data_IF_208909763571
#
_entry.id   IF_208909763571
#
_cell.length_a   1.000
_cell.length_b   1.000
_cell.length_c   1.000
_cell.angle_alpha   90.00
_cell.angle_beta   90.00
_cell.angle_gamma   90.00
#
_symmetry.space_group_name_H-M   'P 1'
#
loop_
_entity.id
_entity.type
_entity.pdbx_description
1 polymer ?
#
# COMPACT_ATOMS: atom_id res chain seq x y z
N UNK A 1 10.51 -27.39 63.27
CA UNK A 1 11.80 -26.90 63.75
C UNK A 1 12.22 -25.83 63.06
N UNK A 2 12.01 -24.63 63.22
CA UNK A 2 12.88 -23.26 63.47
C UNK A 2 13.62 -22.92 62.61
N UNK A 3 14.38 -22.16 61.23
CA UNK A 3 13.99 -20.62 61.59
C UNK A 3 13.59 -20.15 60.40
N UNK A 4 12.92 -19.13 60.33
CA UNK A 4 13.05 -17.44 60.38
C UNK A 4 14.59 -17.29 59.90
N UNK A 5 14.73 -16.07 59.73
CA UNK A 5 14.74 -15.04 58.44
C UNK A 5 15.77 -14.14 58.52
N UNK A 6 16.04 -13.62 57.35
CA UNK A 6 16.63 -12.16 56.64
C UNK A 6 15.80 -11.61 56.10
N UNK A 7 15.20 -10.31 56.79
CA UNK A 7 15.13 -9.29 55.63
C UNK A 7 16.05 -8.18 55.65
N UNK A 8 15.79 -7.66 54.05
CA UNK A 8 16.99 -6.27 53.97
C UNK A 8 17.18 -6.66 52.06
N UNK A 9 16.98 -5.94 51.25
CA UNK A 9 16.35 -4.37 51.35
C UNK A 9 15.10 -4.32 50.36
N UNK A 10 14.43 -4.03 50.54
CA UNK A 10 13.37 -2.67 49.76
C UNK A 10 14.28 -1.45 49.53
N UNK A 11 14.77 -1.71 48.57
CA UNK A 11 15.50 -0.56 47.77
C UNK A 11 14.87 -0.13 46.12
N UNK A 12 14.04 0.74 46.85
CA UNK A 12 13.88 1.68 45.35
C UNK A 12 13.25 1.34 43.90
N UNK A 13 12.05 1.03 44.01
CA UNK A 13 11.27 1.28 42.60
C UNK A 13 11.75 2.57 41.49
N UNK A 14 12.70 2.56 41.36
CA UNK A 14 13.46 3.57 40.49
C UNK A 14 12.53 2.80 38.85
N UNK A 15 11.40 3.56 38.67
CA UNK A 15 10.37 4.18 37.77
C UNK A 15 11.48 5.57 36.98
N UNK A 16 12.53 4.56 36.30
CA UNK A 16 12.61 6.19 34.79
C UNK A 16 13.73 5.37 34.28
N UNK A 17 13.57 4.67 33.53
CA UNK A 17 13.22 5.00 31.73
C UNK A 17 12.32 4.58 31.20
N UNK A 18 11.72 5.98 30.33
CA UNK A 18 10.70 5.89 29.55
C UNK A 18 10.88 4.66 28.45
N UNK A 19 9.73 3.95 28.74
CA UNK A 19 9.62 2.70 27.56
C UNK A 19 9.55 4.01 25.94
N UNK A 20 10.30 4.31 25.27
CA UNK A 20 10.85 5.09 24.40
C UNK A 20 10.13 4.40 23.15
N UNK A 21 9.50 4.56 22.52
CA UNK A 21 8.81 3.79 21.11
C UNK A 21 10.43 3.58 20.36
N UNK A 22 11.05 2.13 20.98
CA UNK A 22 12.15 1.89 19.89
C UNK A 22 10.99 0.95 18.96
N UNK A 23 11.70 1.61 17.21
CA UNK A 23 10.96 0.69 16.63
C UNK A 23 11.35 -1.17 16.85
N UNK A 24 10.71 -1.41 16.82
CA UNK A 24 10.80 -2.73 16.31
C UNK A 24 10.29 -3.27 14.79
N UNK A 25 11.24 -3.47 13.88
CA UNK A 25 11.21 -3.53 12.47
C UNK A 25 10.74 -4.96 12.17
N UNK A 26 10.99 -6.02 12.77
CA UNK A 26 9.41 -7.17 12.74
C UNK A 26 8.36 -7.14 12.79
N UNK A 27 8.37 -6.64 14.15
CA UNK A 27 7.30 -6.15 14.39
C UNK A 27 6.29 -5.34 13.52
N UNK A 28 6.71 -4.60 13.20
CA UNK A 28 6.25 -3.57 11.91
C UNK A 28 6.08 -4.06 10.48
N UNK A 29 6.99 -4.65 10.03
CA UNK A 29 7.17 -5.78 8.87
C UNK A 29 5.71 -6.41 9.13
N UNK A 30 5.55 -7.58 10.27
CA UNK A 30 4.38 -8.29 10.74
C UNK A 30 3.19 -7.51 10.10
N UNK A 31 3.18 -6.38 10.89
CA UNK A 31 1.89 -4.71 10.96
C UNK A 31 1.82 -5.23 9.50
N UNK A 32 2.56 -4.68 8.45
CA UNK A 32 2.98 -4.80 7.28
C UNK A 32 1.95 -5.59 6.51
N UNK A 33 3.02 -7.24 6.46
CA UNK A 33 2.20 -8.14 5.65
C UNK A 33 0.75 -8.45 6.01
N UNK A 34 0.39 -8.72 7.34
CA UNK A 34 -1.16 -8.60 7.64
C UNK A 34 -1.88 -7.59 6.86
N UNK A 35 -1.67 -6.37 6.84
CA UNK A 35 -2.34 -5.66 6.12
C UNK A 35 -2.46 -5.89 4.12
N UNK A 36 -1.24 -6.18 3.88
CA UNK A 36 -0.95 -6.49 2.40
C UNK A 36 -1.52 -8.02 2.02
N UNK A 37 -1.76 -8.37 3.07
CA UNK A 37 -2.24 -10.16 2.77
C UNK A 37 -3.86 -9.80 2.46
N UNK A 38 -4.66 -8.63 3.34
CA UNK A 38 -5.72 -8.54 3.29
C UNK A 38 -5.87 -7.55 1.44
N UNK A 39 -5.13 -6.80 1.34
CA UNK A 39 -5.06 -6.03 0.43
C UNK A 39 -5.27 -7.01 -0.76
N UNK A 40 -4.51 -7.99 -0.85
CA UNK A 40 -4.67 -9.18 -2.13
C UNK A 40 -5.61 -9.19 -2.95
N UNK A 41 -6.54 -9.75 -2.17
CA UNK A 41 -8.37 -10.34 -2.63
C UNK A 41 -8.81 -8.84 -2.96
N UNK A 42 -9.15 -7.55 -2.10
CA UNK A 42 -9.22 -6.07 -1.65
C UNK A 42 -8.92 -6.02 -3.51
N UNK A 43 -7.72 -5.64 -3.90
CA UNK A 43 -7.41 -4.80 -5.25
C UNK A 43 -7.96 -5.77 -6.42
N UNK A 44 -7.91 -7.40 -6.06
CA UNK A 44 -8.01 -8.12 -7.05
C UNK A 44 -9.54 -7.90 -7.63
N UNK A 45 -10.35 -8.16 -6.25
CA UNK A 45 -12.04 -7.80 -6.52
C UNK A 45 -12.34 -6.33 -6.83
N UNK A 46 -11.19 -5.20 -7.23
CA UNK A 46 -11.73 -4.03 -7.51
C UNK A 46 -10.87 -3.60 -8.90
N UNK A 47 -10.17 -4.58 -9.31
CA UNK A 47 -9.80 -4.61 -10.54
C UNK A 47 -10.65 -5.50 -11.30
N UNK A 48 -11.76 -6.87 -10.66
CA UNK A 48 -12.64 -7.48 -11.63
C UNK A 48 -13.69 -6.64 -11.94
N UNK A 49 -14.28 -5.81 -11.08
CA UNK A 49 -15.18 -4.96 -10.68
C UNK A 49 -15.07 -3.50 -12.36
N UNK A 50 -13.93 -3.23 -11.77
CA UNK A 50 -13.39 -2.04 -13.11
C UNK A 50 -13.00 -2.73 -14.50
N UNK A 51 -12.73 -4.25 -14.36
CA UNK A 51 -12.65 -4.21 -16.02
C UNK A 51 -14.50 -4.45 -16.19
N UNK A 52 -15.06 -4.70 -15.30
CA UNK A 52 -16.77 -5.62 -15.98
C UNK A 52 -17.23 -4.24 -16.01
N UNK A 53 -17.06 -2.95 -15.27
CA UNK A 53 -17.51 -1.85 -15.71
C UNK A 53 -17.01 -0.98 -16.60
N UNK A 54 -15.91 -0.79 -17.17
CA UNK A 54 -15.12 -0.26 -17.97
C UNK A 54 -15.29 -1.26 -19.68
N UNK A 55 -15.23 -2.34 -19.46
CA UNK A 55 -16.06 -3.14 -20.87
C UNK A 55 -17.68 -3.13 -21.09
N UNK A 56 -18.19 -3.18 -20.19
CA UNK A 56 -19.91 -2.04 -20.02
C UNK A 56 -19.89 -0.97 -20.91
N UNK A 57 -18.99 -0.39 -20.02
CA UNK A 57 -19.38 1.53 -20.99
C UNK A 57 -18.76 1.58 -22.18
N UNK A 58 -17.85 0.73 -22.27
CA UNK A 58 -17.08 0.75 -23.92
C UNK A 58 -17.70 -0.39 -24.86
N UNK A 59 -18.44 -1.38 -24.27
CA UNK A 59 -19.24 -1.86 -25.38
C UNK A 59 -20.69 -1.08 -25.87
N UNK A 60 -20.80 0.00 -25.51
CA UNK A 60 -22.16 0.77 -25.44
C UNK A 60 -21.92 1.22 -26.99
N UNK A 61 -22.68 1.79 -27.68
CA UNK A 61 -22.73 2.24 -28.95
C UNK A 61 -22.33 3.60 -28.96
N UNK A 62 -22.75 4.20 -28.55
CA UNK A 62 -22.54 5.69 -28.07
C UNK A 62 -21.84 5.69 -26.31
N UNK A 63 -20.44 5.98 -26.87
CA UNK A 63 -19.33 6.49 -25.45
C UNK A 63 -19.74 7.73 -24.79
N UNK A 64 -20.67 7.23 -23.30
CA UNK A 64 -20.76 8.53 -22.55
C UNK A 64 -20.06 8.80 -21.95
N UNK A 65 -18.93 9.63 -21.67
CA UNK A 65 -18.18 10.71 -21.13
C UNK A 65 -18.89 10.64 -19.82
N UNK A 66 -19.63 10.75 -19.22
CA UNK A 66 -20.25 10.20 -17.93
C UNK A 66 -20.09 9.26 -17.34
N UNK A 67 -20.55 8.04 -17.75
CA UNK A 67 -20.14 6.62 -18.00
C UNK A 67 -18.95 6.63 -17.42
N UNK A 68 -17.87 6.53 -18.64
CA UNK A 68 -16.12 6.92 -18.11
C UNK A 68 -16.27 7.12 -16.78
N UNK A 69 -16.40 8.33 -16.83
CA UNK A 69 -15.62 8.92 -15.72
C UNK A 69 -16.01 8.19 -14.28
N UNK A 70 -17.60 7.90 -14.03
CA UNK A 70 -18.17 7.30 -13.27
C UNK A 70 -17.08 6.12 -12.92
N UNK A 71 -17.03 5.23 -13.90
CA UNK A 71 -16.36 3.95 -13.67
C UNK A 71 -14.69 4.23 -13.26
N UNK A 72 -14.33 5.28 -13.42
CA UNK A 72 -12.37 5.86 -13.38
C UNK A 72 -12.75 6.17 -11.62
N UNK A 73 -13.89 6.86 -11.29
CA UNK A 73 -13.88 7.45 -9.98
C UNK A 73 -14.16 6.07 -9.24
N UNK A 74 -15.17 5.72 -8.94
CA UNK A 74 -15.31 4.51 -8.51
C UNK A 74 -14.01 3.61 -8.16
N UNK A 75 -12.73 3.30 -9.84
CA UNK A 75 -11.87 2.70 -8.67
C UNK A 75 -11.09 3.36 -8.37
N UNK A 76 -10.68 4.70 -8.72
CA UNK A 76 -10.11 6.09 -8.01
C UNK A 76 -10.04 5.93 -6.26
N UNK A 77 -11.60 5.58 -5.84
CA UNK A 77 -12.13 5.51 -5.00
C UNK A 77 -11.40 4.35 -3.63
N UNK A 78 -11.68 3.30 -4.94
CA UNK A 78 -11.11 2.17 -4.10
C UNK A 78 -9.75 2.29 -3.67
N UNK A 79 -8.61 2.69 -4.72
CA UNK A 79 -7.26 2.78 -4.72
C UNK A 79 -7.42 4.36 -3.24
N UNK A 80 -8.00 5.08 -2.99
CA UNK A 80 -8.05 6.07 -1.98
C UNK A 80 -8.45 5.55 -0.86
N UNK A 81 -9.17 4.36 -0.76
CA UNK A 81 -9.66 3.97 0.41
C UNK A 81 -8.31 2.97 0.94
N UNK A 82 -7.73 2.01 -0.10
CA UNK A 82 -6.60 1.09 0.15
C UNK A 82 -5.31 1.91 0.54
N UNK A 83 -5.24 3.09 0.07
CA UNK A 83 -3.98 4.16 0.85
C UNK A 83 -4.20 5.11 1.73
N UNK A 84 -5.82 5.00 2.49
CA UNK A 84 -5.75 5.55 3.51
C UNK A 84 -5.99 4.05 4.45
N UNK A 85 -5.95 2.66 4.06
CA UNK A 85 -5.72 1.98 4.89
C UNK A 85 -4.50 1.69 5.31
N UNK A 86 -3.61 1.74 4.37
CA UNK A 86 -1.94 1.61 4.43
C UNK A 86 -1.67 2.57 5.10
N UNK A 87 -1.87 4.18 5.70
CA UNK A 87 -1.88 4.97 5.92
C UNK A 87 -1.35 4.43 7.56
N UNK A 88 -2.95 4.14 7.66
CA UNK A 88 -3.69 3.48 8.94
C UNK A 88 -2.52 2.55 9.49
N UNK A 89 -1.65 1.70 8.79
CA UNK A 89 -0.95 0.62 9.39
C UNK A 89 0.39 1.53 10.61
N UNK A 90 0.17 1.48 11.68
CA UNK A 90 1.14 1.90 11.99
C UNK A 90 2.60 1.07 12.50
N UNK A 91 3.61 1.86 11.60
CA UNK A 91 5.29 1.52 11.85
C UNK A 91 5.68 2.96 12.04
N UNK A 92 6.88 2.16 12.77
CA UNK A 92 7.92 3.06 13.45
C UNK A 92 9.58 3.30 13.02
N UNK A 93 9.69 1.70 12.58
CA UNK A 93 10.62 1.49 11.84
C UNK A 93 11.02 2.15 10.26
N UNK A 94 12.28 2.49 10.14
CA UNK A 94 12.53 3.60 8.75
C UNK A 94 12.73 2.90 7.63
N UNK A 95 13.25 1.30 7.60
CA UNK A 95 13.23 0.52 6.59
C UNK A 95 11.66 -0.24 6.40
N UNK A 96 10.55 -0.34 7.41
CA UNK A 96 9.23 -0.45 7.00
C UNK A 96 8.67 0.53 6.53
N UNK A 97 8.94 2.04 6.68
CA UNK A 97 8.04 3.50 6.19
C UNK A 97 8.75 3.31 5.24
N UNK A 98 9.63 3.25 4.76
CA UNK A 98 10.16 3.37 3.26
C UNK A 98 9.27 2.34 2.35
N UNK A 99 9.38 0.74 2.86
CA UNK A 99 8.25 -0.09 1.78
C UNK A 99 6.54 0.31 2.02
N UNK A 100 6.27 0.94 3.15
CA UNK A 100 5.11 1.66 3.04
C UNK A 100 4.42 2.51 2.08
N UNK A 101 5.95 3.72 2.08
CA UNK A 101 6.12 4.72 1.20
C UNK A 101 5.80 4.34 0.14
N UNK A 102 6.88 3.36 -0.25
CA UNK A 102 7.12 2.58 -2.27
C UNK A 102 5.67 2.10 -2.52
N UNK A 103 5.26 1.33 -1.33
CA UNK A 103 3.95 0.57 -1.34
C UNK A 103 2.68 1.79 -1.84
N UNK A 104 2.58 2.80 -1.33
CA UNK A 104 1.62 4.11 -1.73
C UNK A 104 1.74 4.66 -3.12
N UNK A 105 3.54 5.11 -3.23
CA UNK A 105 3.86 5.38 -4.51
C UNK A 105 3.31 4.53 -5.64
N UNK A 106 3.61 3.50 -5.57
CA UNK A 106 3.23 2.62 -6.53
C UNK A 106 2.06 2.19 -7.09
N UNK A 107 1.17 2.28 -5.88
CA UNK A 107 -0.44 1.96 -6.10
C UNK A 107 -1.05 3.34 -6.82
N UNK A 108 -0.56 4.29 -5.85
CA UNK A 108 -1.48 5.75 -6.99
C UNK A 108 -0.82 6.01 -8.45
N UNK A 109 0.48 5.81 -8.49
CA UNK A 109 1.04 5.81 -10.08
C UNK A 109 0.71 4.32 -10.97
N UNK A 110 0.09 3.40 -10.17
CA UNK A 110 -1.40 2.40 -10.97
C UNK A 110 -2.15 2.90 -11.48
N UNK A 111 -3.00 3.23 -10.52
CA UNK A 111 -4.52 4.26 -10.62
C UNK A 111 -4.12 5.43 -11.38
N UNK A 112 -2.88 6.12 -11.11
CA UNK A 112 -2.88 7.48 -12.38
C UNK A 112 -2.82 7.02 -13.91
N UNK A 113 -1.64 5.93 -14.12
CA UNK A 113 -1.67 5.18 -15.40
C UNK A 113 -2.70 4.86 -16.15
N UNK A 114 -3.43 3.82 -15.25
CA UNK A 114 -4.65 3.02 -15.70
C UNK A 114 -5.95 3.96 -16.16
N UNK A 115 -5.89 4.95 -14.95
CA UNK A 115 -7.09 6.22 -15.63
C UNK A 115 -7.29 7.15 -17.02
N UNK A 116 -5.42 7.17 -16.73
CA UNK A 116 -5.36 8.38 -18.46
C UNK A 116 -5.22 7.15 -19.52
N UNK A 117 -4.87 5.84 -19.12
CA UNK A 117 -4.65 4.91 -20.69
C UNK A 117 -6.14 4.64 -21.14
N UNK A 118 -7.11 4.76 -19.74
CA UNK A 118 -8.39 4.85 -19.99
C UNK A 118 -8.97 6.11 -20.97
N UNK A 119 -8.78 7.24 -20.45
CA UNK A 119 -8.95 8.62 -21.48
C UNK A 119 -8.46 8.17 -22.23
N UNK A 120 -7.69 8.07 -22.47
CA UNK A 120 -6.65 7.91 -24.45
C UNK A 120 -7.68 6.82 -25.10
N UNK A 121 -7.72 5.65 -24.71
CA UNK A 121 -8.41 4.92 -25.16
C UNK A 121 -9.95 5.57 -25.73
N UNK A 122 -10.26 6.30 -25.06
CA UNK A 122 -11.60 6.89 -25.12
C UNK A 122 -11.63 8.17 -26.55
N UNK A 123 -10.28 8.82 -26.20
CA UNK A 123 -9.75 9.76 -27.47
C UNK A 123 -8.60 9.92 -27.17
N UNK A 124 -7.97 8.79 -28.45
CA UNK A 124 -6.72 8.64 -28.61
C UNK A 124 -5.69 10.35 -29.09
N UNK A 125 -5.07 10.30 -29.01
CA UNK A 125 -3.82 11.31 -29.29
C UNK A 125 -2.04 10.95 -29.20
N UNK A 126 -1.76 11.55 -29.71
CA UNK A 126 -0.16 11.00 -30.23
C UNK A 126 0.78 11.54 -29.20
N UNK A 127 0.55 12.61 -28.33
CA UNK A 127 0.91 13.73 -27.18
C UNK A 127 0.54 12.46 -25.89
N UNK A 128 -0.91 12.38 -25.62
CA UNK A 128 -1.30 11.03 -24.73
C UNK A 128 -0.70 10.36 -24.50
N UNK A 129 -0.90 9.59 -25.49
CA UNK A 129 0.05 7.62 -25.84
C UNK A 129 1.59 8.08 -25.28
N UNK A 130 2.38 9.34 -25.57
CA UNK A 130 3.95 9.13 -25.17
C UNK A 130 3.54 9.55 -23.68
N UNK A 131 2.74 10.68 -23.15
CA UNK A 131 2.87 10.85 -21.60
C UNK A 131 2.24 9.59 -21.26
N UNK A 132 1.28 8.16 -20.98
CA UNK A 132 0.88 6.87 -20.69
C UNK A 132 2.38 6.33 -20.64
N UNK A 133 3.34 6.41 -22.05
CA UNK A 133 4.03 5.62 -21.99
C UNK A 133 5.30 6.05 -21.07
N UNK A 134 5.56 7.34 -20.76
CA UNK A 134 6.91 7.82 -19.63
C UNK A 134 6.12 7.67 -18.61
N UNK A 135 5.18 7.68 -18.03
CA UNK A 135 4.47 7.48 -16.64
C UNK A 135 4.32 5.21 -16.64
N UNK A 136 4.48 4.80 -17.42
CA UNK A 136 4.48 3.59 -17.18
C UNK A 136 5.70 3.07 -17.30
N UNK A 137 6.51 3.78 -17.68
CA UNK A 137 8.01 3.35 -17.70
C UNK A 137 8.61 3.78 -15.73
N UNK A 138 8.54 4.68 -15.35
CA UNK A 138 8.44 5.13 -13.83
C UNK A 138 7.46 3.94 -13.61
N UNK A 139 6.35 3.60 -13.33
CA UNK A 139 5.78 2.72 -12.68
C UNK A 139 6.44 1.33 -12.94
N UNK A 140 6.59 1.03 -13.75
CA UNK A 140 7.75 -0.10 -14.22
C UNK A 140 8.80 -0.01 -13.04
N UNK A 141 9.57 0.95 -13.17
CA UNK A 141 10.86 1.28 -11.82
C UNK A 141 10.52 1.22 -10.51
N UNK A 142 9.29 1.54 -10.61
CA UNK A 142 8.85 1.92 -9.10
C UNK A 142 8.50 0.68 -8.55
N UNK A 143 7.56 -0.53 -9.50
CA UNK A 143 7.29 -1.24 -9.03
C UNK A 143 8.47 -2.38 -8.62
N UNK A 144 9.49 -2.07 -9.57
CA UNK A 144 10.53 -3.00 -9.39
C UNK A 144 11.53 -3.26 -8.39
N UNK A 145 11.35 -1.58 -8.19
CA UNK A 145 12.23 -1.30 -6.51
C UNK A 145 11.57 -1.33 -5.44
N UNK A 146 10.16 -1.40 -5.58
CA UNK A 146 9.12 -2.19 -4.50
C UNK A 146 9.02 -3.64 -4.46
N UNK A 147 9.62 -4.25 -5.57
CA UNK A 147 9.63 -6.26 -5.13
C UNK A 147 10.88 -5.88 -4.83
N UNK A 148 12.10 -5.63 -5.39
CA UNK A 148 13.29 -5.96 -4.59
C UNK A 148 13.01 -5.22 -2.98
N UNK A 149 12.99 -4.20 -2.69
CA UNK A 149 12.75 -4.18 -1.42
C UNK A 149 11.62 -5.09 -0.70
N UNK A 150 10.94 -5.27 -0.94
CA UNK A 150 9.85 -6.46 -0.30
C UNK A 150 10.81 -7.72 -0.23
N UNK A 151 11.17 -7.91 -1.07
CA UNK A 151 12.28 -9.65 -1.21
C UNK A 151 13.17 -9.53 -0.19
N UNK A 152 14.21 -8.79 -0.37
CA UNK A 152 15.23 -7.76 0.77
C UNK A 152 14.35 -8.12 2.37
N UNK A 153 13.16 -7.58 2.48
CA UNK A 153 12.82 -7.78 3.67
C UNK A 153 11.90 -8.94 3.93
N UNK A 154 11.77 -9.40 2.86
CA UNK A 154 11.20 -10.79 3.74
C UNK A 154 12.56 -12.12 4.02
N UNK A 155 13.79 -11.57 3.20
CA UNK A 155 14.72 -12.19 3.80
C UNK A 155 15.17 -12.18 5.09
N UNK A 156 15.38 -10.66 5.50
CA UNK A 156 15.81 -10.44 6.61
C UNK A 156 14.54 -11.05 7.96
N UNK A 157 13.20 -10.74 7.72
CA UNK A 157 12.01 -11.23 8.97
C UNK A 157 11.18 -11.98 8.73
N UNK A 158 11.09 -12.71 7.48
CA UNK A 158 10.39 -13.91 7.83
C UNK A 158 11.02 -15.37 7.84
N UNK A 159 11.84 -15.38 8.91
CA UNK A 159 12.11 -16.53 9.49
C UNK A 159 11.00 -16.91 10.27
#
# INVERSE_FOLDING_TARGET
MKKLATIGAVALLAFSVTACNKADPAADYKKFQEWYQVQEQTQATAQAEFQKQLAEVMGQKEKDPKALEAVLNNFAGKVQETLKSLDAVDVKSEEIKALKDKTKAVLGLSSEVLSEQVKVMAAPTAEAQQAIQAKAVQLNQAAQELQKLQADLKAKFAK
#
